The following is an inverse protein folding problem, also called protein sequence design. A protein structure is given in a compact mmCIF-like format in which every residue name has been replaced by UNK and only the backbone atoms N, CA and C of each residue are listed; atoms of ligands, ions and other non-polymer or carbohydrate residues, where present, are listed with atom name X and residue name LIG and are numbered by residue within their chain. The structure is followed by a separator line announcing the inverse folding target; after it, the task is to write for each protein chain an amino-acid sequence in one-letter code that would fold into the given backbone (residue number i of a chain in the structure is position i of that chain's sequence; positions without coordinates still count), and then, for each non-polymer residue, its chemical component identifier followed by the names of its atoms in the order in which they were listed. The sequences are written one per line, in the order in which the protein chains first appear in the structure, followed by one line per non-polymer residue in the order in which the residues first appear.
data_IF_233131272162
#
_entry.id   IF_233131272162
#
_cell.length_a   1.000
_cell.length_b   1.000
_cell.length_c   1.000
_cell.angle_alpha   90.00
_cell.angle_beta   90.00
_cell.angle_gamma   90.00
#
_symmetry.space_group_name_H-M   'P 1'
#
loop_
_entity.id
_entity.type
_entity.pdbx_description
1 polymer ?
#
# COMPACT_ATOMS: atom_id res chain seq x y z
N UNK A 1 -22.82 -0.37 24.91
CA UNK A 1 -22.27 -1.24 23.97
C UNK A 1 -21.69 -1.27 24.70
N UNK A 2 -20.83 -2.74 25.12
CA UNK A 2 -19.56 -3.14 25.53
C UNK A 2 -18.33 -3.55 24.19
N UNK A 3 -17.05 -2.76 24.25
CA UNK A 3 -16.47 -3.10 23.43
C UNK A 3 -15.86 -4.43 23.71
N UNK A 4 -15.78 -5.40 22.92
CA UNK A 4 -14.59 -6.39 23.12
C UNK A 4 -13.79 -6.41 21.92
N UNK A 5 -12.34 -5.83 22.60
CA UNK A 5 -11.08 -5.95 22.08
C UNK A 5 -10.52 -7.62 22.25
N UNK A 6 -10.61 -7.99 20.69
CA UNK A 6 -9.70 -9.13 20.70
C UNK A 6 -7.97 -8.96 20.66
N UNK A 7 -7.56 -9.32 21.80
CA UNK A 7 -5.95 -8.99 21.35
C UNK A 7 -5.23 -10.38 21.12
N UNK A 8 -4.81 -10.86 19.82
CA UNK A 8 -4.51 -11.69 19.33
C UNK A 8 -2.70 -11.67 19.77
N UNK A 9 -2.29 -12.87 20.68
CA UNK A 9 -0.91 -12.56 21.15
C UNK A 9 0.12 -13.32 19.90
N UNK A 10 0.81 -12.42 20.30
CA UNK A 10 2.24 -12.12 18.71
C UNK A 10 3.12 -12.87 19.50
N UNK A 11 3.68 -13.65 18.64
CA UNK A 11 4.93 -14.07 19.47
C UNK A 11 6.37 -13.29 18.57
N UNK A 12 7.08 -13.29 20.11
CA UNK A 12 8.25 -12.62 20.62
C UNK A 12 9.37 -13.17 19.51
N UNK A 13 9.36 -12.46 18.23
CA UNK A 13 10.44 -13.43 17.67
C UNK A 13 12.20 -12.62 18.25
N UNK A 14 12.65 -13.22 18.93
CA UNK A 14 14.05 -12.44 19.20
C UNK A 14 14.72 -12.25 18.06
N UNK A 15 15.19 -11.04 17.57
CA UNK A 15 16.22 -11.00 16.30
C UNK A 15 17.33 -10.51 16.77
N UNK A 16 18.63 -11.27 17.28
CA UNK A 16 20.22 -11.71 17.32
C UNK A 16 20.56 -11.09 15.72
N UNK A 17 20.84 -9.53 16.12
CA UNK A 17 21.54 -8.70 15.18
C UNK A 17 22.48 -9.26 15.30
N UNK A 18 22.98 -9.91 14.27
CA UNK A 18 24.49 -10.49 13.51
C UNK A 18 24.32 -9.57 12.52
N UNK A 19 25.61 -9.02 12.41
CA UNK A 19 26.43 -7.73 11.55
C UNK A 19 27.06 -8.86 10.43
N UNK A 20 26.40 -8.48 9.56
CA UNK A 20 26.91 -9.11 8.44
C UNK A 20 25.68 -9.08 7.13
N UNK A 21 26.39 -8.40 6.00
CA UNK A 21 25.55 -8.38 4.51
C UNK A 21 23.94 -7.94 4.15
N UNK A 22 24.28 -7.03 3.70
CA UNK A 22 23.13 -6.01 2.99
C UNK A 22 21.92 -7.13 1.97
N UNK A 23 21.34 -8.15 2.99
CA UNK A 23 20.21 -8.92 2.09
C UNK A 23 19.02 -8.29 2.44
N UNK A 24 18.14 -7.86 1.76
CA UNK A 24 16.71 -7.67 2.06
C UNK A 24 16.69 -8.31 3.02
N UNK A 25 15.69 -8.34 4.71
CA UNK A 25 15.46 -8.64 5.43
C UNK A 25 14.06 -9.21 5.14
N UNK A 26 14.19 -10.45 5.45
CA UNK A 26 12.95 -11.64 4.59
C UNK A 26 12.13 -12.12 6.37
N UNK A 27 11.02 -12.20 6.25
CA UNK A 27 9.90 -12.79 7.12
C UNK A 27 9.50 -14.02 6.17
N UNK A 28 9.36 -15.21 7.11
CA UNK A 28 9.05 -16.47 6.79
C UNK A 28 7.80 -16.85 7.69
N UNK A 29 7.03 -17.10 7.02
CA UNK A 29 5.94 -17.78 7.76
C UNK A 29 5.73 -18.78 7.14
N UNK A 30 5.88 -20.05 7.73
CA UNK A 30 6.10 -21.10 7.18
C UNK A 30 4.07 -21.70 7.27
N UNK A 31 3.17 -21.18 7.95
CA UNK A 31 2.01 -21.58 7.81
C UNK A 31 1.62 -20.40 7.24
N UNK A 32 -0.12 -20.60 7.57
CA UNK A 32 -0.95 -19.36 6.77
C UNK A 32 -1.11 -18.09 7.74
N UNK A 33 -1.22 -17.32 7.20
CA UNK A 33 -1.01 -15.75 7.68
C UNK A 33 -2.57 -15.08 7.90
N UNK A 34 -3.13 -14.34 8.73
CA UNK A 34 -4.19 -13.91 8.84
C UNK A 34 -3.95 -12.52 9.88
N UNK A 35 -4.51 -11.11 9.15
CA UNK A 35 -4.30 -10.12 9.23
C UNK A 35 -5.48 -9.33 9.14
N UNK A 36 -6.09 -9.13 10.15
CA UNK A 36 -7.43 -8.25 10.27
C UNK A 36 -7.06 -6.58 11.13
N UNK A 37 -7.60 -5.66 10.34
CA UNK A 37 -7.82 -4.36 11.25
C UNK A 37 -8.92 -3.91 10.79
N UNK A 38 -9.66 -3.52 11.80
CA UNK A 38 -10.87 -2.69 11.95
C UNK A 38 -10.60 -1.40 12.17
N UNK A 39 -11.15 0.03 11.97
CA UNK A 39 -10.94 0.69 12.57
C UNK A 39 -12.92 2.05 12.65
N UNK A 40 -13.53 2.02 13.91
CA UNK A 40 -14.93 2.42 13.36
C UNK A 40 -14.59 3.29 14.28
N UNK A 41 -15.53 4.59 13.62
CA UNK A 41 -15.22 6.07 14.45
C UNK A 41 -13.82 6.41 14.44
N UNK A 42 -12.78 5.97 14.60
CA UNK A 42 -11.59 6.12 15.23
C UNK A 42 -10.95 6.86 13.31
N UNK A 43 -9.05 7.23 14.56
CA UNK A 43 -8.49 8.03 13.49
C UNK A 43 -7.42 7.28 13.46
N UNK A 44 -6.59 6.89 12.60
CA UNK A 44 -5.27 6.55 12.27
C UNK A 44 -4.27 7.57 11.41
N UNK A 45 -3.47 8.19 11.85
CA UNK A 45 -2.60 9.29 11.25
C UNK A 45 -1.18 8.76 10.83
N UNK A 46 -0.65 8.93 10.58
CA UNK A 46 0.87 8.91 9.94
C UNK A 46 1.32 9.92 9.07
N UNK A 47 2.33 10.57 9.61
CA UNK A 47 2.62 12.31 9.71
C UNK A 47 4.41 12.53 9.19
N UNK A 48 4.84 12.40 8.30
CA UNK A 48 6.68 13.11 7.86
C UNK A 48 6.47 14.24 7.34
N UNK A 49 7.20 15.01 7.91
CA UNK A 49 6.94 16.77 7.61
C UNK A 49 8.08 17.16 6.75
N UNK A 50 9.46 17.08 6.61
CA UNK A 50 10.35 17.63 6.20
C UNK A 50 11.34 16.45 5.45
N UNK A 51 11.63 16.26 4.00
CA UNK A 51 12.52 15.22 3.57
C UNK A 51 12.01 13.69 3.77
N UNK A 52 10.94 13.37 3.92
CA UNK A 52 10.68 12.70 4.98
C UNK A 52 9.91 11.18 3.99
N UNK A 53 9.94 9.94 4.62
CA UNK A 53 9.08 8.86 4.48
C UNK A 53 7.81 8.44 5.21
N UNK A 54 6.60 8.66 4.48
CA UNK A 54 5.72 8.43 5.36
C UNK A 54 4.88 7.18 4.94
N UNK A 55 4.71 5.97 5.73
CA UNK A 55 4.92 4.78 5.17
C UNK A 55 3.31 4.12 6.47
N UNK A 56 2.63 3.59 5.96
CA UNK A 56 1.38 3.31 6.81
C UNK A 56 0.93 1.96 6.01
N UNK A 57 1.22 0.54 7.31
CA UNK A 57 0.51 -0.53 6.31
C UNK A 57 -0.41 -1.05 7.30
N UNK A 58 -1.45 -1.80 7.20
CA UNK A 58 -2.85 -1.77 7.69
C UNK A 58 -3.36 -2.93 7.25
N UNK A 59 -3.30 -4.12 8.00
CA UNK A 59 -3.12 -5.17 7.64
C UNK A 59 -2.44 -6.09 6.42
N UNK A 60 -1.65 -5.36 6.11
CA UNK A 60 -0.75 -5.45 4.75
C UNK A 60 0.51 -6.52 4.80
N UNK A 61 0.97 -7.11 3.78
CA UNK A 61 2.31 -7.64 3.80
C UNK A 61 3.52 -6.71 2.93
N UNK A 62 4.22 -6.12 3.30
CA UNK A 62 5.60 -5.42 3.11
C UNK A 62 6.72 -5.75 2.71
N UNK A 63 7.34 -5.66 1.49
CA UNK A 63 9.04 -5.97 1.76
C UNK A 63 8.69 -7.80 1.61
N UNK A 64 10.42 -8.02 1.71
CA UNK A 64 10.72 -9.67 1.45
C UNK A 64 10.00 -10.68 2.57
N UNK A 65 8.59 -10.97 2.29
CA UNK A 65 7.52 -11.67 2.84
C UNK A 65 7.71 -12.98 2.23
N UNK A 66 7.76 -14.17 2.58
CA UNK A 66 7.43 -15.45 2.29
C UNK A 66 6.14 -16.07 3.38
N UNK A 67 5.16 -16.62 2.78
CA UNK A 67 4.10 -17.22 3.61
C UNK A 67 3.78 -19.03 2.81
N UNK A 68 4.28 -20.19 3.63
CA UNK A 68 3.90 -21.49 3.12
C UNK A 68 2.36 -21.70 3.23
N UNK A 69 1.67 -21.20 3.82
CA UNK A 69 -0.04 -21.09 3.82
C UNK A 69 -0.92 -20.29 3.06
N UNK A 70 -1.85 -20.64 3.47
CA UNK A 70 -2.92 -19.30 2.80
C UNK A 70 -2.59 -17.54 3.50
N UNK A 71 -2.52 -16.72 2.92
CA UNK A 71 -2.93 -15.08 3.29
C UNK A 71 -3.81 -14.90 3.37
N UNK A 72 -4.04 -13.75 4.60
CA UNK A 72 -5.84 -13.20 4.33
C UNK A 72 -5.47 -11.89 5.17
N UNK A 73 -5.89 -11.05 4.44
CA UNK A 73 -5.54 -9.86 4.70
C UNK A 73 -6.81 -8.73 4.69
N UNK A 74 -7.35 -8.24 5.64
CA UNK A 74 -8.68 -7.51 5.85
C UNK A 74 -8.53 -6.84 6.61
N UNK A 75 -8.54 -5.07 6.19
CA UNK A 75 -9.22 -3.62 6.34
C UNK A 75 -10.76 -3.49 6.24
N UNK A 76 -11.68 -3.04 7.71
CA UNK A 76 -12.14 -2.75 7.95
C UNK A 76 -12.06 -0.87 8.44
N UNK A 77 -12.54 0.11 7.26
CA UNK A 77 -13.07 1.52 7.78
C UNK A 77 -14.10 1.58 7.75
N UNK A 78 -14.69 2.25 9.06
CA UNK A 78 -16.41 2.22 8.52
C UNK A 78 -16.34 3.74 9.50
N UNK A 79 -16.73 4.56 9.22
CA UNK A 79 -16.63 6.22 9.96
C UNK A 79 -15.43 6.72 10.20
N UNK A 80 -14.51 5.80 9.23
CA UNK A 80 -13.24 6.75 10.22
C UNK A 80 -11.73 7.54 9.31
N UNK A 81 -11.08 7.88 10.09
CA UNK A 81 -10.70 8.63 9.47
C UNK A 81 -8.64 8.07 9.43
N UNK A 82 -8.35 8.12 8.12
CA UNK A 82 -6.98 7.07 7.93
C UNK A 82 -6.26 7.84 7.07
N UNK A 83 -5.11 8.78 7.82
CA UNK A 83 -3.73 9.83 6.80
C UNK A 83 -2.83 9.10 7.06
N UNK A 84 -2.25 9.09 5.76
CA UNK A 84 -0.58 9.12 5.70
C UNK A 84 -0.24 10.41 4.65
N UNK A 85 0.52 11.44 5.11
CA UNK A 85 0.94 12.52 4.48
C UNK A 85 3.03 12.36 4.88
N UNK A 86 2.86 13.27 3.17
CA UNK A 86 4.71 13.67 3.69
C UNK A 86 4.20 14.92 3.05
N UNK A 87 4.73 16.13 3.66
CA UNK A 87 4.63 17.40 3.31
C UNK A 87 5.87 17.89 2.65
N UNK A 88 7.19 17.85 2.28
CA UNK A 88 7.98 18.40 2.12
C UNK A 88 8.55 18.14 0.43
N UNK A 89 9.79 18.89 -0.33
CA UNK A 89 10.42 18.51 -1.56
C UNK A 89 10.50 17.05 -1.20
N UNK A 90 10.52 15.96 -2.46
CA UNK A 90 11.22 14.83 -2.58
C UNK A 90 10.67 13.81 -1.51
N UNK A 91 9.33 14.18 -0.95
CA UNK A 91 8.94 13.25 0.31
C UNK A 91 8.00 12.10 -0.59
N UNK A 92 7.98 11.04 0.03
CA UNK A 92 7.67 9.55 -0.29
C UNK A 92 6.29 9.29 0.66
N UNK A 93 5.02 9.08 0.26
CA UNK A 93 3.59 9.08 0.82
C UNK A 93 3.28 7.27 0.72
N UNK A 94 3.76 6.48 1.65
CA UNK A 94 3.19 4.90 0.89
C UNK A 94 2.71 4.54 1.64
N UNK A 95 0.99 4.06 1.15
CA UNK A 95 -0.54 3.65 2.03
C UNK A 95 -0.76 2.47 1.49
N UNK A 96 -0.50 1.59 2.57
CA UNK A 96 -1.13 0.16 2.24
C UNK A 96 -1.81 -0.61 2.85
N UNK A 97 -3.49 -0.68 2.53
CA UNK A 97 -4.32 -1.55 3.33
C UNK A 97 -4.49 -3.32 2.76
N UNK A 98 -4.92 -3.67 3.62
CA UNK A 98 -4.77 -5.32 2.96
C UNK A 98 -4.06 -5.92 2.02
N UNK A 99 -3.03 -5.13 1.65
CA UNK A 99 -2.13 -5.67 0.38
C UNK A 99 -0.84 -5.93 0.66
N UNK A 100 -0.77 -7.01 -0.40
CA UNK A 100 0.80 -7.36 -0.61
C UNK A 100 1.83 -6.75 -1.24
N UNK A 101 2.93 -5.78 -0.79
CA UNK A 101 3.95 -5.06 -1.44
C UNK A 101 5.03 -4.94 -1.32
N UNK A 102 5.74 -4.84 -2.73
CA UNK A 102 7.27 -5.42 -2.81
C UNK A 102 7.76 -6.72 -3.20
N UNK A 103 8.49 -7.70 -2.63
CA UNK A 103 8.88 -8.73 -2.98
C UNK A 103 8.07 -9.96 -1.92
N UNK A 104 7.19 -10.67 -1.91
CA UNK A 104 5.83 -11.39 -1.38
C UNK A 104 5.92 -12.51 -2.28
N UNK A 105 5.81 -13.64 -1.48
CA UNK A 105 5.79 -14.89 -2.03
C UNK A 105 4.53 -15.67 -0.86
N UNK A 106 3.54 -16.20 -1.57
CA UNK A 106 2.98 -16.98 -1.02
C UNK A 106 2.02 -18.42 -1.76
N UNK A 107 3.01 -19.28 -0.64
CA UNK A 107 2.94 -20.67 -1.54
C UNK A 107 2.62 -21.96 -0.68
N UNK A 108 1.12 -21.69 -0.47
CA UNK A 108 0.35 -22.76 -0.58
C UNK A 108 0.75 -24.46 -0.47
N UNK A 109 0.58 -25.16 0.22
CA UNK A 109 1.16 -26.58 0.35
C UNK A 109 -0.08 -27.25 -0.24
N UNK A 110 -1.30 -26.58 0.15
CA UNK A 110 -3.08 -27.07 0.00
C UNK A 110 -3.82 -26.42 -0.67
N UNK A 111 -5.09 -26.62 -1.02
CA UNK A 111 -5.90 -25.61 -1.64
C UNK A 111 -5.89 -24.33 -0.93
N UNK A 112 -5.25 -23.19 -1.43
CA UNK A 112 -4.94 -22.04 -0.70
C UNK A 112 -4.52 -21.09 -1.65
N UNK A 113 -4.34 -19.95 -1.34
CA UNK A 113 -4.10 -18.54 -1.91
C UNK A 113 -3.61 -17.58 -0.94
N UNK A 114 -4.12 -15.73 -1.85
CA UNK A 114 -3.58 -14.98 -1.25
C UNK A 114 -5.16 -14.09 -1.32
N UNK A 115 -5.70 -13.99 0.12
CA UNK A 115 -7.40 -13.13 -0.11
C UNK A 115 -7.31 -11.85 0.57
N UNK A 116 -7.57 -10.60 -0.18
CA UNK A 116 -7.40 -9.39 -0.15
C UNK A 116 -8.82 -8.51 0.13
N UNK A 117 -8.95 -8.23 1.13
CA UNK A 117 -10.84 -7.61 1.57
C UNK A 117 -10.11 -6.01 1.93
N UNK A 118 -10.93 -5.11 1.31
CA UNK A 118 -11.08 -3.79 2.15
C UNK A 118 -12.22 -2.88 1.97
N UNK A 119 -12.77 -2.57 3.02
CA UNK A 119 -14.34 -2.13 3.29
C UNK A 119 -14.32 -0.53 3.71
N UNK A 120 -14.61 -0.10 3.15
CA UNK A 120 -14.77 1.49 3.67
C UNK A 120 -16.07 2.37 3.49
N UNK A 121 -16.37 2.16 4.57
CA UNK A 121 -18.10 2.53 4.78
C UNK A 121 -18.40 3.87 6.07
N UNK A 122 -19.47 3.92 5.84
CA UNK A 122 -19.76 5.06 7.05
C UNK A 122 -19.59 6.74 6.84
N UNK A 123 -18.88 7.23 5.98
CA UNK A 123 -18.54 8.25 5.82
C UNK A 123 -17.13 8.41 6.35
N UNK A 124 -16.37 7.03 6.22
CA UNK A 124 -14.90 7.37 6.38
C UNK A 124 -14.14 7.93 5.39
N UNK A 125 -12.71 8.38 5.03
CA UNK A 125 -11.89 8.71 4.74
C UNK A 125 -10.58 7.88 4.94
N UNK A 126 -10.09 7.83 3.62
CA UNK A 126 -8.72 7.39 3.30
C UNK A 126 -7.97 8.84 3.16
N UNK A 127 -6.60 8.50 2.96
CA UNK A 127 -5.67 10.05 2.80
C UNK A 127 -4.63 9.68 2.28
N UNK A 128 -4.06 9.30 1.32
CA UNK A 128 -2.82 9.51 1.08
C UNK A 128 -2.46 10.70 0.73
N UNK A 129 -0.74 11.08 0.80
CA UNK A 129 -0.71 12.52 0.25
C UNK A 129 0.68 12.76 0.56
N UNK A 130 1.08 13.39 -0.53
CA UNK A 130 2.96 13.72 -0.52
C UNK A 130 2.94 15.22 -1.57
N UNK A 131 3.96 16.09 -0.84
CA UNK A 131 3.56 17.68 -1.29
C UNK A 131 4.81 18.43 -1.03
N UNK A 132 5.29 18.16 -2.76
CA UNK A 132 7.28 18.83 -2.87
C UNK A 132 6.79 20.38 -3.63
N UNK A 133 5.65 20.87 -2.98
CA UNK A 133 5.82 22.31 -3.30
C UNK A 133 5.99 23.41 -2.79
N UNK A 134 6.94 22.82 -1.58
CA UNK A 134 8.11 23.61 -1.28
C UNK A 134 9.06 23.98 -1.57
N UNK A 135 9.48 22.83 -2.63
CA UNK A 135 10.63 23.04 -3.79
C UNK A 135 10.78 23.79 -4.55
N UNK A 136 11.69 24.62 -4.84
CA UNK A 136 12.06 25.54 -6.04
C UNK A 136 12.06 24.46 -7.39
N UNK A 137 12.35 23.77 -7.25
CA UNK A 137 12.48 22.87 -8.50
C UNK A 137 11.00 23.27 -9.57
N UNK A 138 11.26 23.61 -11.02
CA UNK A 138 10.56 23.90 -12.09
C UNK A 138 11.15 23.42 -13.04
N UNK A 139 10.72 22.26 -13.66
CA UNK A 139 11.33 21.58 -14.69
C UNK A 139 11.49 20.09 -14.94
N UNK A 140 11.93 19.43 -16.61
CA UNK A 140 11.43 17.91 -16.12
C UNK A 140 12.84 17.74 -15.46
N UNK A 141 13.66 17.69 -14.86
CA UNK A 141 14.87 17.34 -13.97
C UNK A 141 14.85 17.54 -12.53
N UNK A 142 13.53 17.61 -12.34
CA UNK A 142 13.65 17.80 -10.27
C UNK A 142 13.73 16.45 -10.13
N UNK A 143 14.74 16.29 -9.24
CA UNK A 143 14.80 15.02 -8.71
C UNK A 143 13.83 14.76 -7.11
N UNK A 144 13.35 15.73 -6.61
CA UNK A 144 12.48 15.94 -5.46
C UNK A 144 10.95 16.12 -5.78
N UNK A 145 10.69 15.31 -6.83
CA UNK A 145 9.11 15.32 -7.30
C UNK A 145 8.54 14.41 -5.70
N UNK A 146 7.41 14.73 -5.47
CA UNK A 146 6.84 13.83 -4.50
C UNK A 146 6.06 12.83 -5.25
N UNK A 147 6.33 11.58 -4.52
CA UNK A 147 5.74 10.24 -4.82
C UNK A 147 4.65 9.79 -4.10
N UNK A 148 3.23 9.80 -4.45
CA UNK A 148 1.96 9.22 -3.65
C UNK A 148 1.65 7.77 -4.05
N UNK A 149 1.85 6.45 -3.33
CA UNK A 149 1.52 5.60 -3.39
C UNK A 149 0.41 4.73 -2.51
N UNK A 150 -1.02 4.64 -2.82
CA UNK A 150 -1.98 3.96 -2.09
C UNK A 150 -2.33 2.46 -3.03
N UNK A 151 -1.68 1.85 -2.14
CA UNK A 151 -2.72 0.36 -2.41
C UNK A 151 -4.03 -0.33 -1.14
N UNK A 152 -4.71 -0.53 -1.86
CA UNK A 152 -6.00 -1.48 -0.96
C UNK A 152 -6.15 -2.54 -2.16
N UNK A 153 -6.05 -3.67 -1.02
CA UNK A 153 -6.44 -5.19 -1.17
C UNK A 153 -5.60 -5.11 -3.01
N UNK A 154 -4.40 -5.03 -3.31
CA UNK A 154 -3.44 -4.87 -4.07
C UNK A 154 -2.66 -5.52 -3.75
N UNK A 155 -1.83 -6.21 -5.08
CA UNK A 155 -0.48 -7.00 -5.39
C UNK A 155 0.54 -6.10 -6.40
N UNK A 156 1.14 -5.34 -5.95
CA UNK A 156 2.17 -4.47 -6.00
C UNK A 156 3.71 -4.75 -6.25
N UNK A 157 4.45 -4.89 -7.06
CA UNK A 157 6.00 -5.55 -7.22
C UNK A 157 6.54 -6.71 -7.49
N UNK A 158 7.44 -7.61 -7.01
CA UNK A 158 7.49 -8.59 -7.54
C UNK A 158 6.91 -9.55 -6.48
N UNK A 159 5.47 -10.58 -6.87
CA UNK A 159 4.67 -10.87 -6.38
C UNK A 159 4.75 -12.62 -6.62
N UNK A 160 5.07 -13.73 -6.23
CA UNK A 160 5.04 -14.89 -6.56
C UNK A 160 3.42 -15.43 -5.61
N UNK A 161 2.05 -15.92 -6.56
CA UNK A 161 1.46 -16.54 -5.93
C UNK A 161 1.39 -17.76 -6.06
N UNK A 162 1.41 -19.28 -5.89
CA UNK A 162 1.22 -20.74 -6.49
C UNK A 162 -0.14 -21.09 -5.68
N UNK A 163 -0.92 -20.24 -6.11
CA UNK A 163 -2.72 -20.35 -6.12
C UNK A 163 -3.59 -19.20 -6.31
N UNK A 164 -4.99 -19.18 -5.74
CA UNK A 164 -5.80 -18.37 -6.09
C UNK A 164 -5.31 -17.23 -5.56
N UNK A 165 -5.69 -15.90 -6.08
CA UNK A 165 -5.40 -14.36 -5.56
C UNK A 165 -6.76 -13.70 -5.55
N UNK A 166 -7.86 -13.54 -4.47
CA UNK A 166 -8.98 -12.65 -4.85
C UNK A 166 -9.16 -11.44 -4.37
N UNK A 167 -9.32 -10.48 -4.71
CA UNK A 167 -9.27 -8.87 -4.31
C UNK A 167 -9.95 -7.95 -4.18
N UNK A 168 -10.73 -7.31 -3.44
CA UNK A 168 -12.09 -7.11 -3.00
C UNK A 168 -11.69 -5.47 -2.24
N UNK A 169 -11.96 -4.64 -3.18
CA UNK A 169 -12.50 -3.24 -2.08
C UNK A 169 -13.71 -2.69 -2.28
N UNK A 170 -14.32 -2.42 -1.06
CA UNK A 170 -15.71 -1.63 -1.29
C UNK A 170 -15.80 -0.22 -0.52
N UNK A 171 -16.28 0.71 -1.54
CA UNK A 171 -16.00 1.73 -1.18
C UNK A 171 -18.11 2.21 -0.82
N UNK A 172 -18.05 2.39 0.16
CA UNK A 172 -19.68 3.18 -0.18
C UNK A 172 -20.06 4.26 1.03
N UNK A 173 -21.04 5.26 0.94
CA UNK A 173 -21.42 6.29 1.62
C UNK A 173 -21.39 7.57 1.15
N UNK A 174 -22.24 8.45 1.22
CA UNK A 174 -22.17 9.42 0.40
C UNK A 174 -21.21 10.91 1.00
N UNK A 175 -20.55 10.56 2.00
CA UNK A 175 -19.35 11.67 2.53
C UNK A 175 -18.05 10.55 2.42
N UNK A 176 -17.64 9.25 1.92
CA UNK A 176 -17.07 8.28 2.22
C UNK A 176 -15.97 8.75 1.24
N UNK A 177 -14.77 9.05 1.53
CA UNK A 177 -13.70 9.33 0.34
C UNK A 177 -12.16 8.66 0.45
N UNK A 178 -11.70 8.28 -0.63
CA UNK A 178 -10.33 7.62 -0.85
C UNK A 178 -9.66 8.53 -1.85
N UNK A 179 -8.63 9.12 -1.19
CA UNK A 179 -7.75 10.07 -2.40
C UNK A 179 -6.25 9.77 -1.92
N UNK A 180 -5.85 9.69 -3.29
CA UNK A 180 -4.16 9.45 -3.36
C UNK A 180 -3.87 11.25 -4.41
N UNK A 181 -3.10 11.95 -3.67
CA UNK A 181 -2.47 12.72 -4.03
C UNK A 181 -1.03 12.66 -3.76
N UNK A 182 -0.78 13.33 -4.78
CA UNK A 182 1.04 14.32 -5.29
C UNK A 182 0.94 15.32 -5.88
N UNK A 183 1.73 16.22 -4.90
CA UNK A 183 1.60 17.98 -5.65
C UNK A 183 2.84 18.45 -5.42
N UNK A 184 3.09 19.39 -7.07
CA UNK A 184 4.91 19.64 -7.24
C UNK A 184 5.39 19.27 -8.63
N UNK A 185 6.32 19.52 -9.18
CA UNK A 185 6.47 19.50 -10.49
C UNK A 185 7.21 18.19 -10.72
N UNK A 186 7.34 17.42 -11.69
CA UNK A 186 7.69 15.54 -11.88
C UNK A 186 6.77 15.00 -10.75
N UNK A 187 5.63 14.97 -10.13
CA UNK A 187 5.00 14.40 -9.42
C UNK A 187 4.98 13.16 -9.77
N UNK A 188 4.03 12.02 -8.51
CA UNK A 188 3.69 10.85 -9.37
C UNK A 188 2.85 10.66 -8.45
N UNK A 189 1.43 10.22 -8.57
CA UNK A 189 0.69 9.35 -7.52
C UNK A 189 0.21 8.19 -7.95
N UNK A 190 0.48 6.79 -7.75
CA UNK A 190 -0.13 5.98 -8.44
C UNK A 190 -1.10 5.53 -7.17
N UNK A 191 -2.37 4.96 -7.67
CA UNK A 191 -3.19 4.30 -7.39
C UNK A 191 -3.77 3.09 -7.19
N UNK A 192 -4.01 2.14 -6.33
CA UNK A 192 -4.22 0.95 -6.64
C UNK A 192 -5.57 0.05 -6.38
N UNK A 193 -6.49 -0.22 -6.63
CA UNK A 193 -7.51 -0.90 -6.32
C UNK A 193 -8.11 -1.93 -6.62
N UNK A 194 -7.69 -3.01 -5.70
CA UNK A 194 -7.75 -4.68 -6.01
C UNK A 194 -6.96 -4.94 -7.71
N UNK A 195 -6.08 -4.32 -7.37
CA UNK A 195 -4.97 -4.77 -8.53
C UNK A 195 -3.50 -5.45 -8.64
N UNK A 196 -3.09 -6.20 -9.70
CA UNK A 196 -1.95 -6.76 -9.76
C UNK A 196 -1.03 -5.69 -10.41
N UNK A 197 -0.16 -5.66 -9.90
CA UNK A 197 1.00 -4.08 -10.51
C UNK A 197 2.14 -4.81 -10.12
N UNK A 198 2.54 -4.40 -11.78
CA UNK A 198 4.36 -4.79 -11.77
C UNK A 198 4.65 -6.60 -12.01
N UNK A 199 5.79 -6.94 -11.36
CA UNK A 199 6.30 -8.26 -12.08
C UNK A 199 4.88 -9.31 -10.72
N UNK A 200 3.97 -9.26 -11.08
CA UNK A 200 3.14 -10.28 -10.74
C UNK A 200 2.82 -11.79 -11.43
N UNK A 201 3.21 -12.93 -10.60
CA UNK A 201 2.83 -14.31 -10.51
C UNK A 201 1.41 -14.66 -10.30
N UNK A 202 0.42 -14.90 -10.56
CA UNK A 202 -0.62 -15.82 -10.01
C UNK A 202 -0.67 -17.11 -11.00
N UNK A 203 -0.08 -18.09 -10.22
CA UNK A 203 -1.14 -19.53 -11.02
C UNK A 203 -2.09 -20.25 -10.37
N UNK A 204 -3.37 -20.15 -11.29
CA UNK A 204 -4.49 -20.36 -11.21
C UNK A 204 -5.13 -19.14 -11.52
N UNK A 205 -6.18 -19.37 -10.58
CA UNK A 205 -7.57 -17.87 -10.80
C UNK A 205 -6.55 -16.72 -9.94
N UNK A 206 -7.13 -15.71 -10.91
CA UNK A 206 -6.97 -14.38 -10.23
C UNK A 206 -8.41 -13.67 -10.31
N UNK A 207 -8.98 -13.23 -9.29
CA UNK A 207 -10.16 -12.32 -9.39
C UNK A 207 -10.13 -11.22 -8.95
N UNK A 208 -10.89 -9.87 -9.38
CA UNK A 208 -10.13 -8.38 -9.04
C UNK A 208 -11.82 -7.94 -8.69
N UNK A 209 -12.33 -7.15 -7.68
CA UNK A 209 -13.34 -6.50 -7.55
C UNK A 209 -13.15 -5.57 -7.15
N UNK A 210 -13.38 -3.74 -7.37
CA UNK A 210 -13.82 -2.76 -6.82
C UNK A 210 -15.22 -2.25 -6.55
N UNK A 211 -15.85 -1.96 -5.95
CA UNK A 211 -17.46 -0.81 -5.83
C UNK A 211 -17.15 0.08 -5.06
N UNK A 212 -17.75 1.15 -5.98
CA UNK A 212 -18.02 2.48 -5.52
C UNK A 212 -19.45 2.79 -5.71
N UNK A 213 -20.18 3.27 -4.84
CA UNK A 213 -21.70 2.80 -4.65
C UNK A 213 -21.94 4.22 -3.33
N UNK A 214 -23.25 4.35 -3.65
CA UNK A 214 -23.90 5.48 -2.87
C UNK A 214 -23.41 6.72 -2.94
N UNK A 215 -22.94 7.69 -3.33
CA UNK A 215 -21.78 8.68 -3.73
C UNK A 215 -20.82 8.96 -3.00
N UNK A 216 -20.16 7.81 -3.03
CA UNK A 216 -18.54 7.41 -2.58
C UNK A 216 -17.42 8.60 -3.64
N UNK A 217 -16.40 8.56 -3.10
CA UNK A 217 -15.35 9.31 -3.52
C UNK A 217 -14.22 8.59 -4.26
N UNK A 218 -13.60 8.33 -4.86
CA UNK A 218 -11.97 7.54 -5.52
C UNK A 218 -11.33 8.21 -6.29
N UNK A 219 -10.90 9.16 -6.00
CA UNK A 219 -9.46 10.17 -7.01
C UNK A 219 -8.16 9.52 -6.55
N UNK A 220 -7.35 10.25 -7.91
CA UNK A 220 -5.75 9.68 -7.76
C UNK A 220 -5.60 10.96 -8.02
N UNK A 221 -4.64 11.92 -7.77
CA UNK A 221 -4.33 13.11 -8.58
C UNK A 221 -2.75 13.80 -8.44
N UNK A 222 -2.28 14.15 -9.26
CA UNK A 222 -1.38 14.42 -9.31
C UNK A 222 -1.24 16.06 -10.03
N UNK A 223 -0.17 16.74 -9.19
CA UNK A 223 -0.31 18.41 -9.92
C UNK A 223 0.61 19.10 -9.43
N UNK A 224 0.83 19.22 -10.76
CA UNK A 224 2.26 20.48 -10.77
C UNK A 224 2.41 20.48 -12.62
N UNK A 225 3.61 20.54 -13.16
CA UNK A 225 4.21 20.47 -14.34
C UNK A 225 4.68 18.99 -14.27
N UNK A 226 4.82 18.49 -15.51
CA UNK A 226 5.23 17.12 -15.87
C UNK A 226 4.74 16.19 -14.62
N UNK A 227 3.14 16.13 -13.96
CA UNK A 227 2.84 15.12 -12.63
C UNK A 227 1.98 14.39 -13.35
N UNK A 228 2.26 13.29 -13.10
CA UNK A 228 1.56 11.86 -13.68
C UNK A 228 0.38 10.92 -12.99
N UNK A 229 -0.57 10.88 -13.09
CA UNK A 229 -1.64 9.98 -12.32
C UNK A 229 -1.72 8.61 -12.78
N UNK A 230 -1.53 7.90 -12.06
CA UNK A 230 -1.45 5.56 -12.83
C UNK A 230 -2.81 5.51 -11.16
N UNK A 231 -3.65 5.23 -11.98
CA UNK A 231 -5.04 4.40 -11.21
C UNK A 231 -5.05 3.01 -11.86
N UNK A 232 -5.31 2.22 -11.30
CA UNK A 232 -5.46 1.31 -11.43
C UNK A 232 -6.26 0.61 -10.58
N UNK A 233 -7.69 -0.34 -11.31
CA UNK A 233 -8.92 -0.18 -10.35
C UNK A 233 -8.94 -1.77 -11.71
N UNK A 234 -9.28 -2.79 -10.22
CA UNK A 234 -9.90 -3.95 -11.10
C UNK A 234 -9.08 -4.77 -12.38
N UNK A 235 -7.46 -4.21 -12.38
CA UNK A 235 -7.00 -4.45 -13.56
C UNK A 235 -5.45 -5.49 -13.33
N UNK A 236 -4.87 -6.16 -13.89
CA UNK A 236 -2.83 -6.76 -13.74
C UNK A 236 -2.92 -5.28 -15.18
N UNK A 237 -2.00 -4.37 -14.30
CA UNK A 237 -0.96 -3.52 -15.07
C UNK A 237 0.59 -4.36 -14.89
N UNK A 238 1.20 -4.29 -16.08
CA UNK A 238 2.84 -4.34 -16.10
C UNK A 238 3.95 -3.30 -16.50
N UNK A 239 3.10 -1.92 -17.06
CA UNK A 239 4.02 -0.98 -17.45
C UNK A 239 4.97 -0.41 -16.08
N UNK A 240 6.40 -0.18 -16.70
CA UNK A 240 7.31 -0.25 -15.82
C UNK A 240 7.25 0.87 -14.33
N UNK A 241 6.21 0.34 -13.58
CA UNK A 241 6.23 1.39 -12.73
C UNK A 241 7.48 2.44 -12.38
N UNK A 242 6.79 4.06 -12.13
CA UNK A 242 7.79 4.87 -11.69
C UNK A 242 8.45 4.23 -10.49
N UNK A 243 9.81 4.28 -10.63
CA UNK A 243 10.36 3.69 -9.70
C UNK A 243 10.30 3.39 -8.36
N UNK A 244 10.66 1.96 -8.31
CA UNK A 244 10.15 0.93 -7.01
C UNK A 244 10.22 1.73 -5.65
N UNK A 245 9.58 2.14 -4.96
CA UNK A 245 10.38 3.00 -4.41
C UNK A 245 10.91 1.91 -3.11
N UNK A 246 12.28 1.92 -3.07
CA UNK A 246 12.96 1.64 -1.49
C UNK A 246 12.59 1.69 -0.43
N UNK A 247 12.40 0.39 0.63
CA UNK A 247 12.02 1.05 1.38
C UNK A 247 12.18 0.59 2.88
N UNK A 248 12.95 1.39 3.78
CA UNK A 248 13.27 1.44 5.05
C UNK A 248 14.74 1.72 4.97
N UNK A 249 15.13 2.53 6.55
CA UNK A 249 16.50 3.26 6.59
C UNK A 249 17.87 2.42 6.04
N UNK A 250 17.61 1.23 5.39
CA UNK A 250 18.32 0.20 4.71
C UNK A 250 18.38 0.92 3.23
N UNK A 251 17.21 1.63 2.94
CA UNK A 251 17.84 2.36 1.28
C UNK A 251 18.51 3.78 1.26
N UNK A 252 18.83 4.31 2.06
CA UNK A 252 19.38 5.69 1.56
C UNK A 252 18.28 6.34 1.37
N UNK A 253 18.89 7.33 1.76
CA UNK A 253 18.11 8.94 1.43
C UNK A 253 17.86 8.80 0.05
N UNK A 254 16.18 8.67 -0.28
CA UNK A 254 15.50 9.65 -1.47
C UNK A 254 16.29 8.99 -2.91
N UNK A 255 17.21 8.09 -3.00
CA UNK A 255 17.61 7.65 -5.07
C UNK A 255 16.50 7.20 -5.43
N UNK A 256 15.67 7.58 -6.55
CA UNK A 256 15.02 6.67 -7.41
C UNK A 256 16.15 5.98 -7.95
N UNK A 257 15.77 4.88 -7.65
CA UNK A 257 16.77 4.15 -8.53
C UNK A 257 17.09 4.72 -9.51
N UNK A 258 18.09 4.73 -10.37
CA UNK A 258 18.58 5.01 -11.36
C UNK A 258 18.71 3.54 -12.42
N UNK A 259 18.48 3.18 -13.55
CA UNK A 259 18.20 2.02 -14.81
C UNK A 259 19.98 1.91 -14.25
#
# INVERSE_FOLDING_TARGET
MKSIAFFALSLVATAAMATGSTGVSTITISGSSTQTASVNGGKVDNTANSHAYANQNIASNKGGVSIGGTSVQTAVLEGAKVSNEAKSAGDVAVQNLASNVGHVAVNPNVLGGSYQSVYITGNATLKNSADSTSNRCSGPNCDDGALAYQNAASNMGDITITGRSEQGVGISGGSTSVTNTAKGANTVAVQNMSSNYGKVTVSGLSKQSTSISNGALLANLATGSYAHAYQNIASNDSCDPPAVVCVGPACGPYKLASH
#
